data_IF_048918264793
#
_entry.id   IF_048918264793
#
_cell.length_a   1.000
_cell.length_b   1.000
_cell.length_c   1.000
_cell.angle_alpha   90.00
_cell.angle_beta   90.00
_cell.angle_gamma   90.00
#
_symmetry.space_group_name_H-M   'P 1'
#
loop_
_entity.id
_entity.type
_entity.pdbx_description
1 polymer ?
#
# COMPACT_ATOMS: atom_id res chain seq x y z
N UNK A 1 38.60 19.94 16.27
CA UNK A 1 37.56 19.08 15.71
C UNK A 1 36.34 19.51 16.14
N UNK A 2 35.85 20.47 16.94
CA UNK A 2 34.63 21.24 17.15
C UNK A 2 33.73 21.95 16.09
N UNK A 3 34.71 22.33 14.87
CA UNK A 3 34.03 23.69 14.32
C UNK A 3 32.96 23.01 12.69
N UNK A 4 33.61 22.02 12.39
CA UNK A 4 32.59 21.61 11.35
C UNK A 4 31.63 21.07 12.06
N UNK A 5 31.58 20.12 13.21
CA UNK A 5 30.96 19.82 13.92
C UNK A 5 29.51 20.83 14.49
N UNK A 6 30.02 21.76 14.62
CA UNK A 6 29.05 22.88 14.83
C UNK A 6 28.08 23.23 13.69
N UNK A 7 28.34 23.51 12.44
CA UNK A 7 28.04 23.70 11.61
C UNK A 7 27.21 22.73 10.69
N UNK A 8 27.68 21.27 10.86
CA UNK A 8 26.41 19.80 10.76
C UNK A 8 25.97 19.90 11.35
N UNK A 9 26.22 20.84 13.21
CA UNK A 9 25.06 20.54 14.00
C UNK A 9 23.80 21.19 13.65
N UNK A 10 24.29 22.47 13.82
CA UNK A 10 23.49 23.41 13.27
C UNK A 10 22.52 23.41 11.91
N UNK A 11 23.46 22.97 11.14
CA UNK A 11 22.32 22.14 9.50
C UNK A 11 21.77 21.41 10.05
N UNK A 12 21.94 20.29 11.29
CA UNK A 12 21.30 19.08 11.52
C UNK A 12 19.94 20.01 12.02
N UNK A 13 20.03 20.74 12.95
CA UNK A 13 19.12 21.14 13.85
C UNK A 13 18.01 22.09 12.92
N UNK A 14 18.70 22.54 11.56
CA UNK A 14 17.92 23.39 11.02
C UNK A 14 17.06 22.82 10.44
N UNK A 15 17.85 21.33 9.79
CA UNK A 15 16.49 19.74 9.55
C UNK A 15 15.68 19.31 10.43
N UNK A 16 15.75 19.26 11.61
CA UNK A 16 14.89 19.06 12.54
C UNK A 16 14.18 20.08 13.03
N UNK A 17 14.71 21.40 13.14
CA UNK A 17 13.51 22.42 12.93
C UNK A 17 12.31 23.04 11.90
N UNK A 18 12.96 22.43 10.56
CA UNK A 18 11.99 22.82 9.48
C UNK A 18 11.24 21.27 10.06
N UNK A 19 10.96 20.14 10.70
CA UNK A 19 10.26 19.31 11.07
C UNK A 19 9.62 19.17 11.93
N UNK A 20 9.19 20.25 12.86
CA UNK A 20 8.35 20.46 13.91
C UNK A 20 6.96 20.09 13.23
N UNK A 21 6.28 19.14 13.94
CA UNK A 21 5.05 18.86 13.84
C UNK A 21 4.22 19.22 15.16
N UNK A 22 3.65 19.94 15.02
CA UNK A 22 2.44 20.56 15.89
C UNK A 22 0.97 20.12 15.10
N UNK A 23 0.34 19.36 16.14
CA UNK A 23 -1.12 18.71 15.15
C UNK A 23 -1.88 19.87 14.81
N UNK A 24 -1.78 21.31 14.55
CA UNK A 24 -2.58 22.04 14.53
C UNK A 24 -2.25 22.69 12.83
N UNK A 25 -1.83 21.99 12.13
CA UNK A 25 -1.94 22.94 10.92
C UNK A 25 -1.11 24.39 10.59
N UNK A 26 -0.27 24.77 11.36
CA UNK A 26 0.35 25.80 11.30
C UNK A 26 1.80 25.40 11.43
N UNK A 27 2.81 25.18 10.42
CA UNK A 27 4.42 25.03 10.39
C UNK A 27 4.89 26.58 10.91
N UNK A 28 4.95 26.37 11.89
CA UNK A 28 5.77 28.44 12.74
C UNK A 28 7.12 27.41 12.91
N UNK A 29 7.96 28.22 12.20
CA UNK A 29 9.72 27.91 12.22
C UNK A 29 9.67 28.82 13.14
N UNK A 30 11.23 28.57 13.68
CA UNK A 30 11.52 29.60 14.91
C UNK A 30 12.12 30.74 14.56
N UNK A 31 11.18 31.88 15.39
CA UNK A 31 11.73 32.84 15.17
C UNK A 31 12.74 33.52 14.83
N UNK A 32 13.72 34.56 14.55
CA UNK A 32 14.71 35.08 14.57
C UNK A 32 15.10 35.37 16.03
N UNK A 33 14.26 35.38 16.70
CA UNK A 33 14.54 35.28 18.52
C UNK A 33 15.01 34.55 19.10
N UNK A 34 14.36 33.25 18.32
CA UNK A 34 14.31 31.69 18.99
C UNK A 34 15.11 31.41 18.62
N UNK A 35 16.22 31.41 17.16
CA UNK A 35 17.16 31.04 16.95
C UNK A 35 18.25 31.36 17.45
N UNK A 36 18.26 33.09 17.89
CA UNK A 36 19.25 33.56 18.15
C UNK A 36 19.42 33.20 19.81
N UNK A 37 18.74 32.97 20.64
CA UNK A 37 18.77 32.14 21.98
C UNK A 37 19.42 30.95 22.21
N UNK A 38 18.49 29.70 20.83
CA UNK A 38 19.34 28.51 20.45
C UNK A 38 20.69 28.87 20.42
N UNK A 39 21.31 29.72 19.41
CA UNK A 39 22.78 29.23 19.43
C UNK A 39 23.28 29.83 20.08
N UNK A 40 22.77 30.92 21.05
CA UNK A 40 23.43 31.30 22.38
C UNK A 40 23.80 30.72 23.71
N UNK A 41 22.68 30.05 23.72
CA UNK A 41 22.69 28.67 24.40
C UNK A 41 23.82 27.73 24.32
N UNK A 42 23.61 27.62 23.30
CA UNK A 42 25.04 26.07 22.31
C UNK A 42 26.42 27.08 22.92
N UNK A 43 26.73 28.33 22.55
CA UNK A 43 27.69 28.59 22.53
C UNK A 43 28.70 29.09 24.10
N UNK A 44 26.98 29.32 25.21
CA UNK A 44 27.63 30.18 26.17
C UNK A 44 27.91 28.48 26.98
N UNK A 45 27.60 27.20 26.98
CA UNK A 45 27.54 26.67 27.45
C UNK A 45 29.15 25.77 27.15
N UNK A 46 29.74 26.26 26.01
CA UNK A 46 31.29 25.79 26.05
C UNK A 46 32.30 26.55 26.25
N UNK A 47 32.01 28.30 26.80
CA UNK A 47 33.20 28.52 27.71
C UNK A 47 34.22 29.09 27.12
N UNK A 48 34.61 29.19 25.55
CA UNK A 48 35.77 29.60 24.99
C UNK A 48 35.21 30.64 23.71
N UNK A 49 35.86 32.06 23.95
CA UNK A 49 35.70 32.64 23.05
C UNK A 49 36.70 32.99 21.47
N UNK A 50 37.38 32.05 21.40
CA UNK A 50 37.97 31.57 20.74
C UNK A 50 38.41 30.20 20.33
N UNK A 51 37.38 29.60 19.82
CA UNK A 51 37.73 28.32 18.88
C UNK A 51 38.61 27.98 17.70
N UNK A 52 38.62 26.80 17.00
CA UNK A 52 39.34 26.66 15.97
C UNK A 52 41.09 26.46 16.02
N UNK A 53 41.39 25.22 15.70
CA UNK A 53 42.63 25.22 14.79
C UNK A 53 42.05 23.90 13.98
N UNK A 54 42.15 23.79 12.79
CA UNK A 54 42.21 22.77 11.37
C UNK A 54 43.26 23.81 10.73
N UNK A 55 44.37 22.33 10.29
CA UNK A 55 45.43 22.50 8.72
C UNK A 55 44.92 23.15 7.54
N UNK A 56 45.21 23.62 7.26
CA UNK A 56 45.24 23.82 5.37
C UNK A 56 44.95 22.39 4.40
N UNK A 57 45.61 21.84 4.98
CA UNK A 57 45.53 19.82 3.95
C UNK A 57 44.40 19.18 4.63
N UNK A 58 44.00 19.29 5.75
CA UNK A 58 42.89 18.69 6.37
C UNK A 58 41.63 19.15 5.77
N UNK A 59 41.55 20.40 5.36
CA UNK A 59 40.77 21.13 4.74
C UNK A 59 40.28 20.66 2.94
N UNK A 60 41.55 20.88 2.59
CA UNK A 60 41.04 20.39 1.47
C UNK A 60 40.52 19.02 0.96
N UNK A 61 41.18 17.90 1.63
CA UNK A 61 40.34 16.59 1.73
C UNK A 61 39.23 16.38 1.89
N UNK A 62 38.68 17.45 2.85
CA UNK A 62 36.83 17.61 2.61
C UNK A 62 36.74 18.18 1.92
N UNK A 63 36.88 19.10 0.88
CA UNK A 63 36.79 19.97 -0.02
C UNK A 63 35.97 18.55 -1.13
N UNK A 64 37.31 18.08 -1.34
CA UNK A 64 37.68 16.91 -2.92
C UNK A 64 36.36 15.84 -2.48
N UNK A 65 35.84 15.22 -0.85
CA UNK A 65 34.83 14.40 -0.78
C UNK A 65 33.27 14.82 -0.96
N UNK A 66 33.47 16.74 -1.19
CA UNK A 66 31.69 16.91 -1.71
C UNK A 66 31.75 17.50 -2.52
N UNK A 67 32.68 18.07 -3.35
CA UNK A 67 32.50 18.22 -4.71
C UNK A 67 33.12 17.12 -6.14
N UNK A 68 31.99 17.73 -7.57
CA UNK A 68 32.95 16.75 -8.35
C UNK A 68 33.98 16.74 -9.19
N UNK A 69 34.97 15.39 -9.42
CA UNK A 69 36.40 15.27 -9.98
C UNK A 69 36.54 16.36 -10.90
N UNK A 70 35.96 17.53 -11.27
CA UNK A 70 36.54 17.76 -12.56
C UNK A 70 37.38 19.02 -11.96
N UNK A 71 36.93 19.84 -10.70
CA UNK A 71 38.19 21.11 -10.45
C UNK A 71 39.61 20.56 -10.20
N UNK A 72 40.72 21.66 -10.47
CA UNK A 72 41.75 21.54 -9.95
C UNK A 72 42.05 21.57 -8.67
N UNK A 73 43.02 20.91 -8.09
CA UNK A 73 43.99 21.56 -6.63
C UNK A 73 43.87 22.91 -6.75
N UNK A 74 44.17 23.67 -7.50
CA UNK A 74 44.30 24.84 -7.57
C UNK A 74 43.24 26.12 -7.51
N UNK A 75 41.91 25.46 -8.57
CA UNK A 75 40.53 26.21 -8.54
C UNK A 75 39.95 25.52 -7.22
N UNK A 76 40.52 24.77 -6.47
CA UNK A 76 39.80 24.64 -5.21
C UNK A 76 40.63 25.59 -4.21
N UNK A 77 41.94 25.46 -4.00
CA UNK A 77 42.87 26.31 -2.89
C UNK A 77 41.80 27.84 -3.25
N UNK A 78 41.74 28.09 -4.37
CA UNK A 78 41.50 29.56 -5.10
C UNK A 78 40.01 30.38 -4.27
N UNK A 79 38.97 28.84 -4.65
CA UNK A 79 37.41 28.92 -3.82
C UNK A 79 37.60 29.17 -2.35
N UNK A 80 38.65 27.95 -1.54
CA UNK A 80 38.80 28.37 -0.54
C UNK A 80 39.13 29.48 0.27
N UNK A 81 40.49 30.41 -0.25
CA UNK A 81 40.74 31.60 -0.24
C UNK A 81 39.90 32.62 -0.56
N UNK A 82 38.58 32.40 -1.35
CA UNK A 82 37.86 33.38 -2.16
C UNK A 82 36.76 33.89 -1.28
N UNK A 83 35.94 32.29 -0.70
CA UNK A 83 34.54 32.28 -0.12
C UNK A 83 34.86 31.68 1.43
N UNK A 84 36.23 31.69 1.35
CA UNK A 84 35.99 31.09 3.27
C UNK A 84 36.71 32.04 4.27
N UNK A 85 36.22 33.36 4.67
CA UNK A 85 37.32 34.73 5.36
C UNK A 85 37.62 33.28 6.77
N UNK A 86 38.55 34.26 7.12
CA UNK A 86 38.99 33.59 7.76
C UNK A 86 38.79 33.41 9.41
N UNK A 87 37.90 34.95 9.52
CA UNK A 87 37.89 35.11 10.72
C UNK A 87 36.54 35.71 11.08
N UNK A 88 35.39 34.89 10.82
CA UNK A 88 34.08 35.29 10.79
C UNK A 88 33.56 35.72 12.72
N UNK A 89 33.25 36.70 13.26
CA UNK A 89 32.97 37.27 14.37
C UNK A 89 31.48 36.58 14.73
N UNK A 90 30.77 36.28 15.76
CA UNK A 90 29.41 36.30 16.37
C UNK A 90 28.39 36.39 15.23
N UNK A 91 28.75 37.84 15.08
CA UNK A 91 27.75 38.98 14.05
C UNK A 91 27.77 38.33 12.62
N UNK A 92 28.44 37.69 11.95
CA UNK A 92 29.00 37.12 10.97
C UNK A 92 28.65 35.77 10.92
N UNK A 93 28.42 35.35 11.75
CA UNK A 93 28.08 33.89 11.96
C UNK A 93 26.59 33.71 11.32
N UNK A 94 25.59 35.06 12.33
CA UNK A 94 24.40 35.16 12.60
C UNK A 94 23.84 35.16 11.26
N UNK A 95 24.44 36.35 10.86
CA UNK A 95 24.13 37.19 9.60
C UNK A 95 24.08 36.02 8.05
N UNK A 96 25.15 35.12 8.21
CA UNK A 96 25.41 34.06 7.25
C UNK A 96 24.18 32.93 7.60
N UNK A 97 23.82 33.01 8.68
CA UNK A 97 22.58 31.72 8.95
C UNK A 97 20.90 32.36 8.75
N UNK A 98 21.17 33.48 8.61
CA UNK A 98 19.78 34.37 8.00
C UNK A 98 19.91 34.42 6.75
N UNK A 99 20.94 34.85 5.94
CA UNK A 99 21.28 34.77 4.75
C UNK A 99 21.04 33.35 3.81
N UNK A 100 21.38 32.08 4.56
CA UNK A 100 20.83 30.77 4.32
C UNK A 100 19.64 30.35 4.66
N UNK A 101 19.46 30.64 5.26
CA UNK A 101 18.01 30.45 5.61
C UNK A 101 16.60 30.82 4.08
N UNK A 102 16.35 29.82 3.44
CA UNK A 102 15.33 30.07 2.26
C UNK A 102 14.95 31.25 3.11
N UNK A 103 14.41 32.34 2.71
CA UNK A 103 13.50 33.21 2.53
C UNK A 103 11.69 32.69 1.71
N UNK A 104 12.27 31.58 1.16
CA UNK A 104 11.28 30.67 1.17
C UNK A 104 10.64 29.70 2.13
N UNK A 105 9.77 30.91 2.91
CA UNK A 105 8.91 29.42 4.00
C UNK A 105 7.68 28.95 2.94
N UNK A 106 8.13 27.59 2.43
CA UNK A 106 7.19 26.97 1.94
C UNK A 106 5.45 26.98 2.59
N UNK A 107 4.91 27.93 2.64
CA UNK A 107 3.92 27.84 2.94
C UNK A 107 3.00 27.11 1.89
N UNK A 108 3.17 25.64 3.04
CA UNK A 108 2.26 24.56 2.13
C UNK A 108 1.13 24.88 2.43
N UNK A 109 0.41 25.82 1.27
CA UNK A 109 -1.19 26.14 1.56
C UNK A 109 -1.91 25.20 0.65
N UNK A 110 -2.46 23.89 1.86
CA UNK A 110 -3.19 23.12 1.45
C UNK A 110 -4.20 23.54 0.92
N UNK A 111 -4.52 23.87 -0.61
CA UNK A 111 -5.69 24.23 -1.33
C UNK A 111 -6.75 22.90 -0.92
N UNK A 112 -7.69 22.99 -0.04
CA UNK A 112 -8.62 22.12 0.28
C UNK A 112 -9.72 22.12 -0.72
N UNK A 113 -9.83 22.85 -1.10
CA UNK A 113 -10.85 22.88 -2.40
C UNK A 113 -10.26 22.36 -3.79
N UNK A 114 -9.47 22.26 -4.02
CA UNK A 114 -8.66 21.76 -5.39
C UNK A 114 -8.34 20.02 -4.28
N UNK A 115 -8.49 19.89 -3.56
CA UNK A 115 -8.47 18.57 -2.57
C UNK A 115 -9.73 18.03 -2.79
N UNK A 116 -10.78 18.71 -2.58
CA UNK A 116 -12.30 18.47 -2.75
C UNK A 116 -12.75 18.31 -4.41
N UNK A 117 -12.02 18.97 -4.91
CA UNK A 117 -12.27 18.73 -6.39
C UNK A 117 -12.05 17.49 -6.79
N UNK A 118 -10.85 17.41 -6.63
CA UNK A 118 -10.03 15.98 -6.82
C UNK A 118 -10.97 14.46 -6.83
N UNK A 119 -11.21 14.44 -5.38
CA UNK A 119 -11.82 13.32 -5.06
C UNK A 119 -13.50 13.55 -5.75
N UNK A 120 -14.07 14.49 -5.84
CA UNK A 120 -15.47 14.80 -7.07
C UNK A 120 -15.10 14.31 -8.80
N UNK A 121 -13.90 14.56 -9.21
CA UNK A 121 -13.27 14.63 -10.20
C UNK A 121 -13.12 12.51 -10.32
N UNK A 122 -12.20 12.71 -9.13
CA UNK A 122 -12.04 10.84 -9.37
C UNK A 122 -13.32 10.03 -9.39
N UNK A 123 -14.31 10.66 -7.96
CA UNK A 123 -15.62 9.63 -8.25
C UNK A 123 -16.12 9.50 -9.63
N UNK A 124 -16.43 11.10 -10.17
CA UNK A 124 -17.18 11.00 -11.32
C UNK A 124 -16.55 10.39 -12.95
N UNK A 125 -14.90 10.33 -12.78
CA UNK A 125 -14.20 9.73 -13.50
C UNK A 125 -14.22 8.08 -13.52
N UNK A 126 -14.41 7.07 -12.36
CA UNK A 126 -14.67 6.22 -11.70
C UNK A 126 -16.26 5.34 -12.03
N UNK A 127 -17.44 6.47 -11.88
CA UNK A 127 -18.54 5.90 -11.88
C UNK A 127 -18.42 4.55 -13.61
N UNK A 128 -18.35 5.03 -14.53
CA UNK A 128 -18.96 4.18 -15.75
C UNK A 128 -17.96 2.75 -15.61
N UNK A 129 -16.95 2.68 -14.68
CA UNK A 129 -16.15 2.17 -14.34
C UNK A 129 -17.35 0.57 -13.04
N UNK A 130 -17.96 1.40 -12.58
CA UNK A 130 -19.11 0.84 -11.50
C UNK A 130 -20.36 0.25 -12.75
N UNK A 131 -20.50 -1.38 -12.22
CA UNK A 131 -21.94 -1.77 -12.58
C UNK A 131 -22.72 -2.34 -11.73
N UNK A 132 -23.58 -2.33 -11.71
CA UNK A 132 -24.85 -3.54 -10.76
C UNK A 132 -24.95 -4.57 -11.28
N UNK A 133 -24.95 -5.50 -10.54
CA UNK A 133 -25.21 -7.03 -10.98
C UNK A 133 -26.64 -7.79 -10.28
N UNK A 134 -27.06 -8.02 -11.38
CA UNK A 134 -28.70 -8.61 -10.69
C UNK A 134 -28.62 -10.03 -10.98
N UNK A 135 -28.52 -10.86 -9.79
CA UNK A 135 -28.37 -12.39 -10.04
C UNK A 135 -29.82 -12.89 -9.97
N UNK A 136 -30.24 -13.50 -11.19
CA UNK A 136 -31.99 -14.47 -11.13
C UNK A 136 -31.90 -15.71 -10.70
N UNK A 137 -32.86 -15.63 -9.78
CA UNK A 137 -32.67 -17.18 -9.14
C UNK A 137 -34.50 -17.63 -9.61
N UNK A 138 -34.96 -17.67 -10.68
CA UNK A 138 -36.26 -17.99 -10.82
C UNK A 138 -37.18 -16.62 -10.81
N UNK A 139 -38.62 -16.51 -9.57
CA UNK A 139 -39.15 -15.69 -9.53
C UNK A 139 -38.47 -14.78 -8.12
N UNK A 140 -36.88 -15.35 -7.88
CA UNK A 140 -36.66 -14.24 -6.52
C UNK A 140 -34.36 -13.98 -7.51
N UNK A 141 -34.08 -12.79 -6.55
CA UNK A 141 -32.77 -12.33 -7.19
C UNK A 141 -31.90 -11.70 -6.26
N UNK A 142 -30.69 -11.52 -5.96
CA UNK A 142 -29.98 -11.28 -5.56
C UNK A 142 -29.61 -9.84 -6.71
N UNK A 143 -29.04 -8.54 -5.92
CA UNK A 143 -28.16 -7.54 -6.31
C UNK A 143 -27.37 -7.48 -5.48
N UNK A 144 -25.95 -6.70 -6.39
CA UNK A 144 -24.99 -6.36 -5.96
C UNK A 144 -24.05 -5.14 -6.81
N UNK A 145 -23.32 -4.89 -6.44
CA UNK A 145 -21.91 -4.06 -7.52
C UNK A 145 -21.03 -5.41 -8.48
N UNK A 146 -20.37 -4.45 -9.62
CA UNK A 146 -19.30 -5.03 -10.20
C UNK A 146 -18.40 -4.27 -10.49
N UNK A 147 -16.99 -4.59 -10.50
CA UNK A 147 -15.97 -3.02 -11.31
C UNK A 147 -15.54 -3.96 -12.50
N UNK A 148 -15.50 -3.05 -13.24
CA UNK A 148 -14.78 -3.32 -14.97
C UNK A 148 -13.61 -2.78 -15.33
N UNK A 149 -12.48 -4.07 -15.20
CA UNK A 149 -11.06 -4.32 -14.57
C UNK A 149 -10.44 -4.58 -15.77
N UNK A 150 -11.17 -4.69 -17.25
CA UNK A 150 -10.65 -4.86 -18.33
C UNK A 150 -11.44 -4.76 -19.45
N UNK A 151 -10.60 -4.64 -20.39
CA UNK A 151 -11.66 -4.58 -21.66
C UNK A 151 -10.76 -5.01 -23.16
N UNK A 152 -11.28 -5.65 -24.16
CA UNK A 152 -10.61 -6.76 -25.42
C UNK A 152 -11.47 -6.09 -26.32
N UNK A 153 -11.31 -4.97 -27.24
CA UNK A 153 -12.31 -4.68 -28.08
C UNK A 153 -13.68 -3.88 -27.29
N UNK A 154 -14.83 -4.54 -27.67
CA UNK A 154 -16.14 -3.97 -27.42
C UNK A 154 -16.16 -4.95 -26.10
N UNK A 155 -15.54 -6.29 -25.67
CA UNK A 155 -15.81 -7.22 -24.52
C UNK A 155 -15.10 -6.38 -23.42
N UNK A 156 -16.01 -6.20 -22.17
CA UNK A 156 -15.78 -5.83 -20.79
C UNK A 156 -15.74 -6.65 -19.72
N UNK A 157 -14.83 -6.97 -19.14
CA UNK A 157 -14.57 -8.34 -18.13
C UNK A 157 -14.73 -7.39 -16.58
N UNK A 158 -15.37 -8.32 -15.84
CA UNK A 158 -16.04 -7.33 -14.53
C UNK A 158 -16.15 -8.39 -13.40
N UNK A 159 -15.34 -8.09 -12.30
CA UNK A 159 -15.10 -8.40 -11.18
C UNK A 159 -16.09 -8.16 -10.00
N UNK A 160 -17.05 -9.10 -9.56
CA UNK A 160 -17.52 -9.02 -8.76
C UNK A 160 -17.88 -9.98 -7.41
N UNK A 161 -18.28 -10.39 -6.68
CA UNK A 161 -18.29 -11.32 -5.47
C UNK A 161 -19.00 -12.66 -5.68
N UNK A 162 -18.15 -13.57 -5.01
CA UNK A 162 -19.45 -14.85 -5.27
C UNK A 162 -20.17 -15.24 -5.07
N UNK A 163 -20.42 -14.53 -3.33
CA UNK A 163 -22.19 -14.63 -3.07
C UNK A 163 -23.17 -14.12 -4.06
N UNK A 164 -22.90 -12.83 -4.59
CA UNK A 164 -23.28 -11.82 -5.36
C UNK A 164 -24.15 -12.96 -7.04
N UNK A 165 -23.52 -13.80 -7.14
CA UNK A 165 -23.72 -14.38 -8.03
C UNK A 165 -24.22 -15.93 -8.06
N UNK A 166 -23.72 -16.30 -6.53
CA UNK A 166 -24.16 -17.44 -6.52
C UNK A 166 -25.63 -18.28 -7.10
N UNK A 167 -25.07 -19.65 -6.94
CA UNK A 167 -26.55 -19.93 -7.41
C UNK A 167 -27.64 -19.75 -8.60
N UNK A 168 -27.19 -18.44 -9.45
CA UNK A 168 -27.75 -17.71 -10.45
C UNK A 168 -28.13 -18.54 -11.53
N UNK A 169 -29.06 -18.35 -12.27
CA UNK A 169 -29.90 -19.00 -13.04
C UNK A 169 -29.68 -18.02 -14.75
N UNK A 170 -30.10 -16.67 -14.41
CA UNK A 170 -29.82 -15.56 -15.37
C UNK A 170 -28.68 -14.24 -14.36
N UNK A 171 -27.73 -14.00 -15.29
CA UNK A 171 -26.98 -12.65 -14.61
C UNK A 171 -27.23 -11.72 -15.63
N UNK A 172 -27.84 -10.20 -15.04
CA UNK A 172 -27.94 -9.36 -15.72
C UNK A 172 -26.93 -8.24 -15.41
N UNK A 173 -26.40 -7.10 -16.15
CA UNK A 173 -25.62 -6.36 -15.71
C UNK A 173 -26.18 -4.85 -16.00
N UNK A 174 -26.63 -4.39 -14.49
CA UNK A 174 -27.13 -2.74 -15.07
C UNK A 174 -26.18 -1.30 -15.07
N UNK A 175 -26.84 -0.57 -15.94
CA UNK A 175 -25.53 0.51 -15.82
C UNK A 175 -26.72 1.92 -15.78
N UNK A 176 -25.38 3.13 -15.43
CA UNK A 176 -26.47 4.17 -15.33
C UNK A 176 -25.81 5.26 -16.15
N UNK A 177 -26.51 5.91 -17.28
CA UNK A 177 -26.27 6.76 -17.79
C UNK A 177 -27.27 8.11 -17.55
N UNK A 178 -27.00 9.59 -17.18
CA UNK A 178 -27.42 10.33 -16.80
C UNK A 178 -28.64 10.47 -16.12
N UNK A 179 -28.38 9.64 -15.00
CA UNK A 179 -29.73 9.05 -14.42
C UNK A 179 -30.77 7.96 -14.45
N UNK A 180 -30.57 7.16 -16.02
CA UNK A 180 -31.48 6.36 -16.18
C UNK A 180 -30.55 4.72 -16.27
N UNK A 181 -31.22 3.88 -16.08
CA UNK A 181 -30.88 2.72 -16.08
C UNK A 181 -31.04 1.93 -17.34
N UNK A 182 -29.78 1.04 -17.35
CA UNK A 182 -29.97 -0.10 -18.54
C UNK A 182 -29.90 -1.58 -18.21
N UNK A 183 -30.41 -1.77 -19.34
CA UNK A 183 -29.72 -3.95 -18.77
C UNK A 183 -29.06 -4.09 -20.08
N UNK A 184 -27.85 -5.10 -19.62
CA UNK A 184 -27.33 -5.79 -20.82
C UNK A 184 -27.66 -7.13 -20.38
N UNK A 185 -28.28 -7.85 -21.24
CA UNK A 185 -28.91 -9.20 -20.52
C UNK A 185 -28.33 -10.13 -20.62
N UNK A 186 -29.12 -11.35 -19.82
CA UNK A 186 -28.36 -12.42 -19.85
C UNK A 186 -27.35 -13.01 -21.29
N UNK A 187 -28.11 -12.87 -22.27
CA UNK A 187 -27.52 -13.54 -23.38
C UNK A 187 -26.39 -12.87 -23.86
N UNK A 188 -25.94 -11.55 -24.00
CA UNK A 188 -24.60 -11.00 -23.69
C UNK A 188 -23.52 -11.06 -23.10
N UNK A 189 -23.99 -11.72 -21.89
CA UNK A 189 -23.16 -12.26 -20.67
C UNK A 189 -22.08 -13.58 -20.81
N UNK A 190 -21.31 -13.59 -20.48
CA UNK A 190 -20.33 -14.67 -20.60
C UNK A 190 -19.48 -15.06 -18.81
N UNK A 191 -19.89 -15.66 -18.30
CA UNK A 191 -19.42 -16.32 -16.75
C UNK A 191 -18.01 -17.19 -17.18
N UNK A 192 -16.79 -16.89 -16.14
CA UNK A 192 -15.83 -17.65 -16.95
C UNK A 192 -15.35 -18.34 -15.06
N UNK A 193 -16.38 -18.14 -14.44
CA UNK A 193 -15.89 -18.65 -12.61
C UNK A 193 -15.96 -17.85 -11.50
N UNK A 194 -16.79 -18.66 -10.50
CA UNK A 194 -16.28 -17.72 -9.02
C UNK A 194 -15.53 -18.62 -8.05
N UNK A 195 -14.73 -18.32 -7.07
CA UNK A 195 -14.49 -18.99 -5.87
C UNK A 195 -15.07 -18.69 -4.69
N UNK A 196 -15.43 -19.40 -3.94
CA UNK A 196 -16.20 -19.17 -2.18
C UNK A 196 -15.20 -19.00 -1.63
N UNK A 197 -14.05 -19.11 -1.51
CA UNK A 197 -12.67 -19.43 -0.63
C UNK A 197 -12.78 -17.67 -0.66
N UNK A 198 -12.04 -17.35 -1.60
CA UNK A 198 -11.91 -15.91 -1.82
C UNK A 198 -12.84 -14.76 -1.78
N UNK A 199 -14.16 -15.36 -2.02
CA UNK A 199 -15.40 -14.41 -2.45
C UNK A 199 -15.39 -13.73 -4.09
N UNK A 200 -14.57 -14.57 -4.70
CA UNK A 200 -14.44 -13.43 -6.46
C UNK A 200 -15.01 -14.05 -7.60
N UNK A 201 -15.62 -13.37 -8.16
CA UNK A 201 -16.29 -13.91 -9.57
C UNK A 201 -15.81 -13.08 -10.40
N UNK A 202 -15.55 -13.38 -11.87
CA UNK A 202 -15.57 -13.21 -13.16
C UNK A 202 -16.35 -13.37 -14.17
N UNK A 203 -17.12 -12.49 -14.59
CA UNK A 203 -17.93 -12.41 -15.72
C UNK A 203 -17.13 -11.02 -16.99
N UNK A 204 -17.98 -11.89 -18.28
CA UNK A 204 -17.64 -10.30 -19.11
C UNK A 204 -19.13 -10.34 -19.96
N UNK A 205 -19.10 -9.01 -20.45
CA UNK A 205 -19.93 -8.67 -21.29
C UNK A 205 -19.79 -8.24 -22.96
N UNK A 206 -20.45 -8.13 -23.80
CA UNK A 206 -20.44 -6.94 -24.76
C UNK A 206 -21.05 -5.93 -25.03
N UNK A 207 -20.57 -5.19 -25.57
CA UNK A 207 -21.66 -3.80 -25.75
C UNK A 207 -20.66 -2.59 -27.02
N UNK A 208 -21.31 -2.15 -27.12
CA UNK A 208 -21.22 -1.11 -28.26
C UNK A 208 -20.94 0.43 -27.52
N UNK A 209 -21.56 0.20 -26.41
CA UNK A 209 -21.01 1.76 -25.46
C UNK A 209 -19.66 1.79 -25.15
N UNK A 210 -19.19 2.80 -24.84
CA UNK A 210 -17.99 2.88 -24.08
C UNK A 210 -18.02 2.84 -22.87
N UNK A 211 -17.53 1.92 -21.85
CA UNK A 211 -17.46 1.63 -20.24
C UNK A 211 -15.70 2.19 -20.23
N UNK A 212 -15.46 3.15 -18.89
CA UNK A 212 -14.29 2.92 -18.37
C UNK A 212 -13.72 1.59 -17.61
N UNK A 213 -12.41 1.34 -17.77
CA UNK A 213 -12.14 -0.07 -16.93
C UNK A 213 -10.99 1.01 -15.98
N UNK A 214 -11.39 0.32 -14.59
CA UNK A 214 -10.58 0.82 -13.18
C UNK A 214 -9.12 0.07 -13.77
N UNK A 215 -8.16 1.45 -13.44
CA UNK A 215 -7.10 1.06 -12.53
C UNK A 215 -7.26 0.22 -11.38
N UNK A 216 -5.90 -0.54 -10.79
CA UNK A 216 -5.98 -1.60 -9.74
C UNK A 216 -4.17 -1.04 -9.08
N UNK A 217 -4.44 -0.66 -7.61
CA UNK A 217 -3.21 -0.11 -6.86
C UNK A 217 -2.65 -1.61 -6.77
N UNK A 218 -1.50 -1.52 -6.40
CA UNK A 218 -0.50 -2.78 -5.56
C UNK A 218 -1.23 -2.54 -3.95
N UNK A 219 -1.96 -3.62 -3.37
CA UNK A 219 -2.24 -3.75 -2.20
C UNK A 219 -1.42 -3.57 -1.23
N UNK A 220 -0.02 -4.52 -1.49
CA UNK A 220 1.36 -4.61 -0.62
C UNK A 220 1.89 -3.18 -0.40
N UNK A 221 1.63 -2.22 -0.84
CA UNK A 221 1.65 -1.21 -0.65
C UNK A 221 0.74 0.02 0.26
N UNK A 222 -0.13 -0.64 0.47
CA UNK A 222 -1.07 0.10 1.22
C UNK A 222 -0.58 0.18 2.44
N UNK A 223 -1.45 1.76 3.15
CA UNK A 223 -0.75 2.01 4.73
C UNK A 223 -2.08 2.32 5.31
N UNK A 224 -2.41 2.40 6.73
CA UNK A 224 -3.13 2.26 7.37
C UNK A 224 -3.28 3.94 7.48
N UNK A 225 -4.40 3.99 7.68
CA UNK A 225 -4.75 5.59 7.68
C UNK A 225 -4.67 6.68 6.09
N UNK A 226 -4.91 5.77 4.87
CA UNK A 226 -4.97 6.41 4.01
C UNK A 226 -6.29 6.51 3.47
N UNK A 227 -7.25 7.55 3.00
CA UNK A 227 -8.49 7.69 2.55
C UNK A 227 -8.97 6.71 1.59
N UNK A 228 -10.04 5.99 1.90
CA UNK A 228 -11.03 5.27 1.11
C UNK A 228 -12.30 5.29 0.96
N UNK A 229 -12.60 5.04 -0.80
CA UNK A 229 -13.92 5.32 -1.31
C UNK A 229 -14.74 4.58 -1.73
N UNK A 230 -15.47 4.11 -1.09
CA UNK A 230 -16.01 2.31 -1.36
C UNK A 230 -17.72 3.13 -2.55
N UNK A 231 -17.56 2.39 -3.05
CA UNK A 231 -18.65 2.78 -4.73
C UNK A 231 -19.10 1.34 -4.95
N UNK A 232 -20.92 1.58 -4.78
CA UNK A 232 -21.98 0.79 -5.38
C UNK A 232 -23.52 0.89 -4.98
N UNK A 233 -23.81 -0.20 -5.39
CA UNK A 233 -25.64 -0.12 -5.65
C UNK A 233 -26.42 -0.46 -4.35
N UNK A 234 -26.22 -0.39 -3.26
CA UNK A 234 -26.96 -0.44 -2.42
C UNK A 234 -28.21 -0.40 -2.12
N UNK A 235 -28.89 -1.49 -1.51
CA UNK A 235 -30.53 -1.69 -1.34
C UNK A 235 -31.37 -1.83 -2.66
N UNK A 236 -30.14 -2.46 -4.08
CA UNK A 236 -30.99 -2.67 -4.98
C UNK A 236 -30.32 -1.54 -6.67
N UNK A 237 -31.02 -1.19 -7.33
CA UNK A 237 -30.44 -0.22 -8.12
C UNK A 237 -31.53 1.28 -7.75
N UNK A 238 -32.20 1.62 -7.05
CA UNK A 238 -32.58 2.77 -6.72
C UNK A 238 -31.71 4.28 -6.07
N UNK A 239 -30.52 3.09 -5.37
CA UNK A 239 -29.46 4.23 -4.84
C UNK A 239 -28.11 3.88 -6.13
N UNK A 240 -28.01 3.70 -7.14
CA UNK A 240 -27.40 3.27 -7.91
C UNK A 240 -25.69 4.49 -7.86
N UNK A 241 -25.07 4.06 -7.62
CA UNK A 241 -23.69 4.66 -7.51
C UNK A 241 -23.29 5.14 -6.33
N UNK A 242 -24.02 4.61 -5.09
CA UNK A 242 -23.21 5.36 -3.79
C UNK A 242 -22.06 5.35 -3.78
N UNK A 243 -21.85 6.67 -3.14
CA UNK A 243 -20.32 6.51 -2.74
C UNK A 243 -20.20 6.90 -1.25
N UNK A 244 -19.39 6.05 -0.47
CA UNK A 244 -18.95 6.24 0.95
C UNK A 244 -17.40 6.41 1.27
N UNK A 245 -16.82 7.26 2.64
CA UNK A 245 -15.79 7.61 2.52
C UNK A 245 -15.55 6.75 3.68
N UNK A 246 -13.84 6.55 3.82
CA UNK A 246 -13.54 6.32 4.82
C UNK A 246 -12.05 5.72 5.72
N UNK A 247 -11.40 5.20 5.93
CA UNK A 247 -10.15 5.11 6.35
C UNK A 247 -9.74 3.23 6.15
N UNK A 248 -8.58 3.38 5.55
CA UNK A 248 -8.21 2.25 5.55
C UNK A 248 -7.77 1.55 6.99
N UNK A 249 -8.33 1.06 7.94
CA UNK A 249 -7.87 0.50 9.02
C UNK A 249 -6.77 -0.71 9.33
N UNK A 250 -7.01 -1.24 8.50
CA UNK A 250 -6.05 -2.71 8.14
C UNK A 250 -5.79 -3.47 7.08
N UNK A 251 -4.24 -3.09 6.61
CA UNK A 251 -3.46 -4.21 5.38
C UNK A 251 -3.80 -5.67 5.48
N UNK A 252 -3.80 -6.25 6.39
CA UNK A 252 -4.07 -7.80 6.20
C UNK A 252 -4.65 -8.23 7.36
N UNK A 253 -5.64 -8.57 7.60
CA UNK A 253 -6.73 -9.20 8.51
C UNK A 253 -7.30 -10.64 7.41
N UNK A 254 -7.04 -11.78 8.57
CA UNK A 254 -7.53 -13.16 8.25
C UNK A 254 -8.62 -12.97 8.82
N UNK A 255 -9.49 -13.56 7.50
CA UNK A 255 -11.11 -14.54 8.26
C UNK A 255 -11.55 -15.81 7.79
N UNK A 256 -11.99 -16.55 8.24
CA UNK A 256 -12.79 -18.21 8.41
C UNK A 256 -14.04 -17.91 8.34
N UNK A 257 -14.94 -17.59 7.59
CA UNK A 257 -16.19 -17.68 7.83
C UNK A 257 -16.96 -18.70 6.88
N UNK A 258 -17.89 -19.65 7.06
CA UNK A 258 -18.73 -20.79 5.96
C UNK A 258 -16.82 -21.01 4.78
N UNK A 259 -17.58 -21.18 3.92
CA UNK A 259 -16.44 -21.32 2.95
C UNK A 259 -15.34 -20.08 2.17
N UNK A 260 -15.59 -18.93 2.99
CA UNK A 260 -14.58 -17.70 3.31
C UNK A 260 -13.51 -18.07 3.82
N UNK A 261 -12.51 -18.12 3.38
CA UNK A 261 -11.30 -18.31 3.66
C UNK A 261 -9.97 -17.87 3.37
N UNK A 262 -9.67 -16.80 3.65
CA UNK A 262 -8.57 -15.63 3.11
C UNK A 262 -8.07 -13.87 3.65
N UNK A 263 -7.04 -13.43 3.19
CA UNK A 263 -7.24 -12.35 4.15
C UNK A 263 -8.23 -10.97 3.33
N UNK A 264 -8.24 -10.53 4.36
CA UNK A 264 -9.24 -8.79 4.02
C UNK A 264 -8.22 -7.95 3.98
N UNK A 265 -8.77 -6.74 3.64
CA UNK A 265 -7.93 -5.24 4.17
C UNK A 265 -9.76 -4.78 4.89
N UNK A 266 -9.28 -4.09 6.19
CA UNK A 266 -10.06 -3.82 6.80
C UNK A 266 -10.39 -2.05 6.86
N UNK A 267 -11.66 -1.76 6.85
CA UNK A 267 -11.87 -0.17 6.57
C UNK A 267 -12.92 0.48 7.76
N UNK A 268 -13.09 1.85 7.52
CA UNK A 268 -14.53 2.44 7.79
C UNK A 268 -15.42 2.58 7.21
N UNK A 269 -15.00 3.28 5.88
CA UNK A 269 -15.92 3.37 4.88
C UNK A 269 -17.34 2.80 5.18
N UNK A 270 -18.31 3.40 5.14
CA UNK A 270 -19.79 2.96 5.04
C UNK A 270 -20.16 1.58 4.24
N UNK A 271 -20.40 0.51 4.70
CA UNK A 271 -21.21 -0.50 3.49
C UNK A 271 -22.37 -0.88 3.97
N UNK A 272 -23.27 -0.72 3.01
CA UNK A 272 -24.98 -1.65 3.06
C UNK A 272 -24.82 -2.62 2.05
N UNK A 273 -25.64 -3.35 2.36
CA UNK A 273 -26.16 -4.56 1.20
C UNK A 273 -25.79 -3.83 -0.13
N UNK A 274 -25.38 -4.56 -1.28
CA UNK A 274 -25.51 -3.65 -2.32
C UNK A 274 -23.87 -3.16 -2.89
N UNK A 275 -23.32 -2.77 -1.75
CA UNK A 275 -21.87 -2.44 -2.27
C UNK A 275 -20.68 -3.55 -2.55
N UNK A 276 -21.88 -4.61 -1.81
CA UNK A 276 -20.48 -6.12 -2.17
C UNK A 276 -20.40 -6.35 -3.46
N UNK A 277 -19.16 -6.68 -3.98
CA UNK A 277 -18.14 -6.72 -5.39
C UNK A 277 -18.24 -5.97 -6.08
N UNK A 278 -18.51 -3.94 -5.77
CA UNK A 278 -18.32 -2.86 -5.72
C UNK A 278 -16.37 -2.47 -5.60
N UNK A 279 -16.11 -1.52 -6.26
CA UNK A 279 -14.62 -1.06 -5.55
C UNK A 279 -14.54 -0.47 -4.11
N UNK A 280 -13.54 -0.59 -3.98
CA UNK A 280 -12.89 0.33 -2.89
C UNK A 280 -11.33 0.89 -3.40
N UNK A 281 -11.41 2.14 -3.72
CA UNK A 281 -10.54 3.20 -4.15
C UNK A 281 -9.69 3.85 -3.16
N UNK A 282 -8.32 3.90 -3.83
CA UNK A 282 -7.96 5.14 -2.99
C UNK A 282 -8.20 5.98 -3.79
N UNK A 283 -7.24 8.02 -3.11
CA UNK A 283 -7.74 8.97 -3.83
C UNK A 283 -7.30 8.95 -4.89
N UNK A 284 -6.44 8.27 -5.90
CA UNK A 284 -5.98 8.35 -7.46
C UNK A 284 -7.27 7.60 -7.77
N UNK A 285 -7.97 7.08 -7.50
CA UNK A 285 -9.31 6.08 -8.63
C UNK A 285 -8.86 5.31 -8.29
N UNK A 286 -7.44 4.25 -7.90
CA UNK A 286 -7.79 2.94 -8.16
C UNK A 286 -7.51 2.01 -7.07
N UNK A 287 -8.25 1.18 -7.70
CA UNK A 287 -9.01 -0.03 -6.82
C UNK A 287 -7.83 -0.64 -6.33
N UNK A 288 -8.31 -1.11 -4.67
CA UNK A 288 -7.26 -1.40 -3.98
C UNK A 288 -7.73 -2.56 -3.08
N UNK A 289 -8.88 -2.92 -3.48
CA UNK A 289 -9.74 -3.84 -3.30
C UNK A 289 -10.96 -3.93 -3.70
N UNK A 290 -11.56 -4.94 -3.34
CA UNK A 290 -13.54 -5.13 -3.71
C UNK A 290 -14.01 -5.59 -2.51
N UNK A 291 -15.25 -4.50 -2.51
CA UNK A 291 -16.05 -4.51 -1.14
C UNK A 291 -16.77 -5.76 -1.01
N UNK A 292 -16.37 -6.47 0.55
CA UNK A 292 -17.10 -8.01 0.31
C UNK A 292 -18.29 -7.92 1.49
N UNK A 293 -17.85 -7.33 2.67
CA UNK A 293 -19.06 -7.44 4.03
C UNK A 293 -18.59 -6.55 4.56
N UNK A 294 -19.37 -6.35 6.09
CA UNK A 294 -18.97 -6.16 7.12
C UNK A 294 -19.16 -6.81 8.37
N UNK A 295 -18.76 -6.61 9.79
CA UNK A 295 -19.35 -6.60 11.06
C UNK A 295 -20.91 -6.11 11.29
N UNK A 296 -21.46 -6.90 11.91
CA UNK A 296 -22.74 -6.38 12.00
C UNK A 296 -23.31 -6.55 13.90
N UNK A 297 -22.86 -5.78 14.21
CA UNK A 297 -22.86 -5.74 15.77
C UNK A 297 -23.46 -4.71 15.97
N UNK A 298 -24.36 -4.75 17.34
CA UNK A 298 -24.63 -3.70 18.14
C UNK A 298 -23.89 -2.66 19.11
N UNK A 299 -22.97 -3.58 19.41
CA UNK A 299 -21.72 -2.89 19.68
C UNK A 299 -20.68 -2.12 19.31
N UNK A 300 -20.14 -2.84 17.89
CA UNK A 300 -19.40 -2.34 17.15
C UNK A 300 -20.02 -2.00 15.73
N UNK A 301 -19.99 -0.75 14.99
CA UNK A 301 -20.34 0.24 13.87
C UNK A 301 -18.84 0.01 13.57
N UNK A 302 -18.75 0.38 12.14
CA UNK A 302 -17.46 0.96 11.69
C UNK A 302 -16.60 0.04 10.71
N UNK A 303 -16.67 -0.86 10.88
CA UNK A 303 -15.77 -2.04 10.70
C UNK A 303 -16.38 -2.90 9.33
N UNK A 304 -15.43 -2.60 8.54
CA UNK A 304 -15.87 -2.91 6.92
C UNK A 304 -14.86 -3.53 6.13
N UNK A 305 -14.56 -4.71 5.54
CA UNK A 305 -14.06 -5.34 4.71
C UNK A 305 -13.95 -5.88 3.49
N UNK A 306 -12.75 -5.10 2.83
CA UNK A 306 -12.60 -5.54 1.07
C UNK A 306 -11.46 -6.63 0.89
N UNK A 307 -11.69 -7.31 -0.34
CA UNK A 307 -10.54 -8.26 -0.77
C UNK A 307 -9.28 -7.78 -1.66
N UNK A 308 -8.71 -7.60 -0.71
CA UNK A 308 -7.36 -6.83 -1.23
C UNK A 308 -7.31 -7.07 -3.06
N UNK A 309 -6.77 -6.24 -3.79
CA UNK A 309 -6.82 -5.91 -5.21
C UNK A 309 -5.52 -6.97 -5.97
N UNK A 310 -4.50 -6.97 -4.95
CA UNK A 310 -3.34 -8.30 -5.69
C UNK A 310 -3.92 -9.78 -5.72
N UNK A 311 -5.09 -9.88 -4.47
CA UNK A 311 -5.55 -11.02 -4.41
C UNK A 311 -6.75 -10.94 -5.67
N UNK A 312 -7.53 -9.94 -5.69
CA UNK A 312 -8.35 -10.21 -6.40
C UNK A 312 -7.57 -10.46 -8.42
N UNK A 313 -6.84 -9.65 -8.62
CA UNK A 313 -6.36 -9.65 -9.83
C UNK A 313 -5.96 -10.86 -10.06
N UNK A 314 -5.09 -11.83 -9.35
CA UNK A 314 -4.71 -13.35 -9.38
C UNK A 314 -6.07 -14.08 -9.37
N UNK A 315 -7.34 -13.84 -8.64
CA UNK A 315 -8.14 -15.24 -8.46
C UNK A 315 -8.73 -14.73 -9.91
N UNK A 316 -9.01 -13.47 -10.79
CA UNK A 316 -9.81 -13.34 -11.48
C UNK A 316 -8.49 -13.58 -12.92
N UNK A 317 -7.67 -13.82 -12.64
CA UNK A 317 -7.15 -14.28 -13.95
C UNK A 317 -6.92 -16.05 -13.90
N UNK A 318 -7.12 -16.56 -12.84
CA UNK A 318 -7.25 -18.42 -12.76
C UNK A 318 -8.66 -18.49 -13.40
N UNK A 319 -9.34 -17.60 -12.92
CA UNK A 319 -10.79 -17.66 -13.33
C UNK A 319 -10.92 -17.63 -14.66
N UNK A 320 -10.59 -16.87 -15.80
CA UNK A 320 -10.68 -16.53 -16.89
C UNK A 320 -9.83 -17.97 -17.63
N UNK A 321 -8.24 -18.04 -17.25
CA UNK A 321 -7.58 -19.01 -17.88
C UNK A 321 -8.58 -20.72 -17.67
N UNK A 322 -9.11 -20.83 -16.68
CA UNK A 322 -9.30 -22.33 -15.92
C UNK A 322 -10.58 -22.88 -15.38
N UNK A 323 -11.22 -21.85 -15.19
CA UNK A 323 -12.52 -21.29 -14.55
C UNK A 323 -12.50 -21.91 -13.06
N UNK A 324 -11.43 -22.54 -12.65
CA UNK A 324 -11.49 -23.08 -11.04
C UNK A 324 -9.96 -22.13 -10.47
N UNK A 325 -9.99 -22.36 -9.50
CA UNK A 325 -8.42 -21.98 -8.27
C UNK A 325 -7.95 -23.42 -8.06
N UNK A 326 -6.30 -23.67 -7.77
CA UNK A 326 -6.22 -25.10 -7.56
C UNK A 326 -4.97 -23.71 -6.31
N UNK A 327 -4.87 -24.44 -5.39
CA UNK A 327 -4.44 -23.20 -4.25
C UNK A 327 -2.96 -23.46 -4.25
N UNK A 328 -2.01 -22.36 -3.83
CA UNK A 328 -0.71 -23.11 -3.57
C UNK A 328 -0.45 -23.39 -2.24
N UNK A 329 0.90 -24.05 -1.80
CA UNK A 329 1.29 -24.98 -0.60
C UNK A 329 2.26 -24.72 -0.02
N UNK A 330 2.75 -24.22 0.39
CA UNK A 330 4.24 -24.08 1.11
C UNK A 330 4.57 -25.19 1.71
N UNK A 331 3.40 -25.62 2.77
CA UNK A 331 3.58 -27.09 3.47
C UNK A 331 4.51 -26.72 5.17
N UNK A 332 3.82 -25.58 5.66
CA UNK A 332 4.21 -24.56 6.95
C UNK A 332 2.95 -25.20 7.89
N UNK A 333 3.44 -24.82 9.09
CA UNK A 333 2.47 -24.64 10.32
C UNK A 333 3.47 -23.53 11.43
N UNK A 334 2.50 -22.71 12.04
CA UNK A 334 3.06 -21.47 12.85
C UNK A 334 2.05 -21.11 14.06
N UNK A 335 2.35 -20.90 14.89
CA UNK A 335 1.24 -20.11 15.82
C UNK A 335 0.77 -18.90 14.86
N UNK A 336 -0.56 -18.40 14.72
CA UNK A 336 -0.68 -16.77 13.87
C UNK A 336 -0.58 -15.87 14.66
N UNK A 337 -0.80 -15.43 16.35
CA UNK A 337 -0.52 -14.26 17.17
C UNK A 337 0.78 -14.13 18.32
N UNK A 338 1.29 -15.83 18.08
CA UNK A 338 2.08 -15.80 18.81
C UNK A 338 3.61 -16.14 18.42
N UNK A 339 4.79 -15.29 18.09
CA UNK A 339 6.02 -15.51 17.80
C UNK A 339 6.54 -16.22 18.47
N UNK A 340 6.88 -17.26 18.90
CA UNK A 340 7.44 -18.55 19.91
C UNK A 340 9.28 -17.86 19.99
N UNK A 341 9.58 -17.90 18.62
CA UNK A 341 11.06 -17.30 18.52
C UNK A 341 11.58 -16.05 18.75
N UNK A 342 10.81 -15.59 19.44
CA UNK A 342 11.26 -14.47 20.31
C UNK A 342 11.40 -12.62 19.44
N UNK A 343 11.04 -12.78 18.26
CA UNK A 343 10.77 -11.61 17.07
C UNK A 343 9.81 -11.14 17.50
N UNK A 344 9.71 -10.01 17.55
CA UNK A 344 8.76 -8.96 17.14
C UNK A 344 8.44 -9.05 15.96
N UNK A 345 8.61 -9.55 14.52
CA UNK A 345 8.33 -9.72 13.08
C UNK A 345 8.52 -11.32 12.93
N UNK A 346 7.99 -11.50 11.93
CA UNK A 346 8.28 -12.67 11.17
C UNK A 346 6.99 -13.86 11.74
N UNK A 347 7.24 -14.65 10.83
CA UNK A 347 6.61 -16.36 10.83
C UNK A 347 7.20 -17.41 11.52
N UNK A 348 7.48 -17.77 12.94
CA UNK A 348 8.35 -18.91 13.56
C UNK A 348 7.73 -19.63 13.15
N UNK A 349 8.37 -20.95 12.27
CA UNK A 349 7.95 -22.16 12.31
C UNK A 349 7.99 -23.08 12.81
N UNK A 350 6.57 -23.80 13.48
CA UNK A 350 6.66 -24.82 14.36
C UNK A 350 6.74 -26.52 13.97
N UNK A 351 6.24 -26.08 12.58
CA UNK A 351 6.12 -27.58 11.45
C UNK A 351 6.40 -27.22 10.50
N UNK A 352 7.40 -28.16 9.29
CA UNK A 352 7.58 -28.24 8.13
C UNK A 352 7.18 -29.74 7.59
N UNK A 353 6.51 -29.46 6.63
CA UNK A 353 5.95 -31.21 5.96
C UNK A 353 6.50 -31.67 5.25
N UNK A 354 7.24 -32.81 5.50
CA UNK A 354 7.78 -33.52 4.82
C UNK A 354 7.77 -33.71 3.37
N UNK A 355 8.86 -33.49 2.46
CA UNK A 355 8.68 -33.60 0.89
C UNK A 355 8.08 -32.17 0.57
N UNK A 356 7.11 -31.15 0.94
CA UNK A 356 6.65 -30.35 0.46
C UNK A 356 7.31 -28.88 0.16
N UNK A 357 6.98 -28.14 -0.47
CA UNK A 357 7.86 -26.92 -0.73
C UNK A 357 9.09 -26.24 0.40
N UNK A 358 8.11 -26.24 1.38
CA UNK A 358 9.40 -25.51 2.88
C UNK A 358 10.58 -26.50 3.07
N UNK A 359 9.83 -27.66 3.11
CA UNK A 359 11.07 -28.88 3.09
C UNK A 359 12.53 -28.84 1.93
N UNK A 360 11.58 -28.32 0.68
CA UNK A 360 12.53 -28.25 -0.45
C UNK A 360 13.65 -27.22 0.02
N UNK A 361 12.84 -25.67 -0.09
CA UNK A 361 13.82 -24.23 0.30
C UNK A 361 14.67 -24.76 1.92
N UNK A 362 15.04 -25.93 2.51
CA UNK A 362 15.66 -26.30 3.40
C UNK A 362 14.99 -25.27 4.64
N UNK A 363 13.60 -25.27 4.90
CA UNK A 363 13.16 -24.68 5.99
C UNK A 363 13.00 -25.44 6.60
N UNK A 364 13.46 -24.99 8.24
CA UNK A 364 12.68 -26.03 9.45
C UNK A 364 12.53 -25.20 10.57
N UNK A 365 11.82 -26.31 11.64
CA UNK A 365 11.09 -26.00 12.70
C UNK A 365 12.13 -24.69 13.80
N UNK A 366 11.76 -23.76 14.20
CA UNK A 366 12.58 -22.39 14.59
C UNK A 366 12.78 -21.66 13.84
N UNK A 367 13.09 -22.12 12.28
CA UNK A 367 13.13 -20.63 11.41
C UNK A 367 12.10 -19.53 11.83
N UNK A 368 13.22 -18.35 11.34
CA UNK A 368 11.39 -16.98 11.50
C UNK A 368 11.59 -16.86 9.92
N UNK A 369 10.47 -16.51 9.12
CA UNK A 369 10.17 -16.32 7.83
C UNK A 369 9.89 -14.59 8.05
N UNK A 370 10.98 -13.98 6.90
CA UNK A 370 10.60 -12.34 7.58
C UNK A 370 10.71 -12.17 5.78
N UNK A 371 10.67 -12.73 5.07
CA UNK A 371 10.64 -11.93 3.40
C UNK A 371 10.42 -13.24 2.63
N UNK A 372 9.66 -13.32 1.65
CA UNK A 372 8.19 -13.68 0.51
C UNK A 372 8.62 -13.02 -1.13
N UNK A 373 9.19 -13.75 -2.11
CA UNK A 373 9.63 -13.20 -3.25
C UNK A 373 9.06 -14.39 -4.47
N UNK A 374 8.39 -14.33 -5.16
CA UNK A 374 8.48 -15.06 -6.73
C UNK A 374 10.19 -14.86 -7.48
N UNK A 375 10.40 -16.34 -8.04
CA UNK A 375 11.85 -16.33 -8.30
C UNK A 375 12.18 -15.10 -9.16
N UNK A 376 11.12 -14.71 -10.44
CA UNK A 376 11.44 -13.57 -11.30
C UNK A 376 11.56 -12.58 -10.54
N UNK A 377 11.43 -11.80 -9.46
CA UNK A 377 11.50 -10.28 -8.92
C UNK A 377 12.99 -10.47 -7.89
N UNK A 378 13.20 -9.29 -7.83
CA UNK A 378 14.60 -8.92 -7.28
C UNK A 378 14.33 -8.72 -5.36
N UNK A 379 12.94 -7.74 -5.54
CA UNK A 379 13.30 -7.41 -4.22
C UNK A 379 12.12 -8.47 -3.06
N UNK A 380 12.12 -9.17 -1.84
CA UNK A 380 11.47 -9.69 -1.22
C UNK A 380 10.19 -8.83 -0.06
N UNK A 381 9.17 -9.45 -0.72
CA UNK A 381 8.02 -8.49 0.23
C UNK A 381 8.04 -8.94 1.64
N UNK A 382 7.90 -7.52 2.44
CA UNK A 382 8.46 -8.18 3.73
C UNK A 382 7.10 -9.24 4.36
N UNK A 383 7.68 -9.80 5.39
CA UNK A 383 6.32 -10.78 5.89
C UNK A 383 6.69 -9.95 7.30
N UNK A 384 5.91 -9.43 8.33
CA UNK A 384 6.02 -9.04 9.29
C UNK A 384 4.88 -10.21 10.31
N UNK A 385 3.93 -10.77 9.36
CA UNK A 385 2.87 -11.96 10.54
C UNK A 385 2.67 -12.83 9.67
N UNK A 386 2.07 -13.85 10.12
CA UNK A 386 1.67 -15.15 9.30
C UNK A 386 0.22 -14.61 8.66
N UNK A 387 -0.37 -13.55 8.84
CA UNK A 387 -1.69 -13.25 7.54
C UNK A 387 -0.17 -12.59 6.05
N UNK A 388 0.28 -11.58 6.58
CA UNK A 388 1.11 -11.43 4.90
C UNK A 388 1.91 -12.48 4.41
N UNK A 389 2.29 -13.68 5.35
CA UNK A 389 2.84 -14.81 4.47
C UNK A 389 1.58 -15.71 3.48
N UNK A 390 0.39 -15.51 4.70
CA UNK A 390 -0.58 -15.91 4.25
C UNK A 390 -1.27 -15.90 2.50
N UNK A 391 -0.95 -14.73 2.97
CA UNK A 391 -1.54 -13.23 1.52
C UNK A 391 -0.61 -13.79 0.68
N UNK A 392 0.94 -13.98 0.85
CA UNK A 392 1.80 -13.60 -0.44
C UNK A 392 1.78 -15.21 -0.75
N UNK A 393 1.80 -16.64 -0.06
CA UNK A 393 1.30 -17.46 -0.90
C UNK A 393 -0.04 -17.58 -1.67
N UNK A 394 -1.09 -17.17 -1.43
CA UNK A 394 -2.39 -17.16 -1.81
C UNK A 394 -2.01 -16.21 -3.27
N UNK A 395 -1.65 -15.29 -3.44
CA UNK A 395 -0.95 -14.51 -3.97
C UNK A 395 -0.16 -15.12 -5.08
N UNK A 396 0.55 -16.50 -5.23
CA UNK A 396 1.47 -17.36 -5.94
C UNK A 396 -0.10 -18.12 -6.64
N UNK A 397 0.67 -18.87 -7.82
CA UNK A 397 0.06 -19.91 -8.24
C UNK A 397 1.11 -21.89 -7.89
N UNK A 398 -0.41 -22.62 -8.14
CA UNK A 398 1.12 -23.76 -8.22
C UNK A 398 2.13 -23.89 -9.03
N UNK A 399 2.54 -24.28 -9.33
CA UNK A 399 4.15 -24.81 -9.77
C UNK A 399 4.94 -23.27 -9.84
N UNK A 400 4.37 -22.16 -9.24
CA UNK A 400 5.52 -20.96 -9.09
C UNK A 400 6.94 -21.44 -8.52
N UNK A 401 7.98 -20.21 -8.86
CA UNK A 401 9.27 -20.97 -8.19
C UNK A 401 9.37 -19.77 -7.11
N UNK A 402 9.47 -20.08 -5.91
CA UNK A 402 9.77 -18.63 -4.90
C UNK A 402 10.95 -19.21 -3.62
N UNK A 403 11.22 -17.82 -3.78
CA UNK A 403 12.22 -17.95 -2.60
C UNK A 403 12.00 -16.79 -1.42
N UNK A 404 12.08 -17.77 -0.29
CA UNK A 404 12.25 -17.19 1.16
C UNK A 404 12.99 -16.27 2.16
N UNK A 405 13.08 -15.50 2.31
CA UNK A 405 14.46 -14.58 3.79
C UNK A 405 13.67 -15.05 4.83
N UNK A 406 14.36 -15.72 5.87
CA UNK A 406 14.26 -16.17 7.11
C UNK A 406 15.61 -16.17 7.85
N UNK A 407 15.68 -16.22 9.47
CA UNK A 407 16.50 -16.14 10.35
C UNK A 407 16.59 -17.62 10.86
N UNK A 408 17.91 -17.47 11.10
CA UNK A 408 18.05 -19.28 12.05
C UNK A 408 19.27 -18.97 12.73
N UNK A 409 18.92 -19.31 14.33
CA UNK A 409 20.29 -18.88 14.81
C UNK A 409 20.71 -17.66 14.93
N UNK A 410 19.91 -16.70 15.16
CA UNK A 410 19.85 -15.13 14.62
C UNK A 410 20.47 -14.31 13.55
N UNK A 411 20.98 -15.43 12.98
CA UNK A 411 21.59 -14.87 11.05
C UNK A 411 20.47 -15.10 10.14
N UNK A 412 20.70 -14.05 8.87
CA UNK A 412 19.73 -13.96 7.94
C UNK A 412 20.03 -14.93 6.85
N UNK A 413 19.19 -15.70 5.77
CA UNK A 413 19.27 -16.70 5.38
C UNK A 413 18.52 -16.56 4.02
N UNK A 414 19.34 -17.01 3.36
CA UNK A 414 17.86 -16.85 1.54
C UNK A 414 17.82 -18.51 1.14
N UNK A 415 16.75 -19.02 1.00
CA UNK A 415 16.46 -20.42 0.35
C UNK A 415 17.29 -20.35 -1.08
N UNK A 416 17.15 -21.96 -1.17
CA UNK A 416 17.21 -22.18 -2.59
C UNK A 416 15.68 -21.44 -3.18
N UNK A 417 15.57 -21.73 -4.48
CA UNK A 417 14.63 -21.58 -5.14
C UNK A 417 13.66 -22.66 -5.13
N UNK A 418 12.50 -23.13 -4.96
CA UNK A 418 11.69 -23.83 -4.39
C UNK A 418 10.30 -23.93 -5.18
N UNK A 419 9.17 -24.76 -5.75
CA UNK A 419 8.00 -24.71 -6.50
C UNK A 419 7.19 -25.07 -5.34
N UNK A 420 5.73 -24.02 -5.43
CA UNK A 420 4.84 -24.56 -4.63
C UNK A 420 4.33 -25.60 -5.18
N UNK A 421 3.35 -26.58 -4.11
CA UNK A 421 2.80 -27.75 -3.83
C UNK A 421 1.31 -27.17 -4.45
N UNK A 422 0.45 -28.11 -5.36
CA UNK A 422 -0.98 -27.88 -4.83
C UNK A 422 -1.67 -28.19 -3.05
N UNK A 423 -2.31 -27.23 -2.30
CA UNK A 423 -3.07 -27.79 -1.27
C UNK A 423 -3.31 -28.88 -1.53
N UNK A 424 -2.98 -30.18 0.13
CA UNK A 424 -3.53 -31.54 -0.15
C UNK A 424 -5.34 -31.53 -0.24
N UNK A 425 -6.02 -30.69 -0.17
CA UNK A 425 -7.40 -30.16 -0.19
C UNK A 425 -7.43 -30.10 -1.68
N UNK A 426 -6.92 -29.60 -2.29
CA UNK A 426 -7.06 -29.46 -3.94
C UNK A 426 -6.59 -30.53 -4.53
N UNK A 427 -5.82 -31.20 -4.19
CA UNK A 427 -4.85 -32.37 -4.46
C UNK A 427 -5.35 -33.29 -5.55
#
# INVERSE_FOLDING_TARGET
MKRIFLLLSLMSLMVLAACDYNFDGERTGFTEDQIRNIVDDHIANRGDENLLYITEAQLVTLINSLLPATLSPQEIADIVTEYVPTDLTRGEILDLIIDLMPEDRYTTTYDLASFEQHLVDMVADRANSLVGIQSLRGLTGGTGSGVIYKSVGNRYYVITNHHVIENHTEIEVIYERNGILFTIGFDDITFYGSDATTDVAVLSFVSDKAFDVAPFADSYLLQVGQIVIAMGNPLGFNYYGTVTQGVLSGTTRFMEQGDFNATVLQHDAALSPGNSGGPLFNINGEVIGINFMKIIDSVASGIGFAIPSNTVLRIAKDLEEVGTIIRPFLGISSAVLVNECGLDYGVCLSEVIAGGAAAAAGLRPGDVIIGYRHASEEAFLPIFNFNDLREAILNSRVGDQVVVEYIRDGETFTSPTTELNPHPDDA
#
